data_IF_546180534301
#
_entry.id   IF_546180534301
#
_cell.length_a   1.000
_cell.length_b   1.000
_cell.length_c   1.000
_cell.angle_alpha   90.00
_cell.angle_beta   90.00
_cell.angle_gamma   90.00
#
_symmetry.space_group_name_H-M   'P 1'
#
loop_
_entity.id
_entity.type
_entity.pdbx_description
1 polymer ?
#
# COMPACT_ATOMS: atom_id res chain seq x y z
N UNK A 1 -40.92 39.21 -46.66
CA UNK A 1 -39.41 39.45 -46.72
C UNK A 1 -38.98 39.73 -45.21
N UNK A 2 -39.55 38.92 -44.62
CA UNK A 2 -38.39 39.06 -43.32
C UNK A 2 -38.38 37.73 -42.62
N UNK A 3 -36.78 37.69 -42.77
CA UNK A 3 -36.00 36.75 -41.74
C UNK A 3 -36.12 35.20 -40.58
N UNK A 4 -35.90 34.01 -41.52
CA UNK A 4 -35.46 33.08 -40.96
C UNK A 4 -33.66 33.05 -41.07
N UNK A 5 -33.32 33.51 -40.22
CA UNK A 5 -31.65 32.98 -40.05
C UNK A 5 -31.62 33.36 -38.08
N UNK A 6 -31.88 32.33 -37.51
CA UNK A 6 -31.83 32.40 -35.96
C UNK A 6 -31.94 31.17 -35.63
N UNK A 7 -31.31 30.33 -36.20
CA UNK A 7 -31.82 28.44 -36.16
C UNK A 7 -30.81 27.40 -35.75
N UNK A 8 -29.57 28.01 -36.28
CA UNK A 8 -28.17 27.08 -36.39
C UNK A 8 -27.22 27.47 -35.85
N UNK A 9 -27.31 28.24 -35.05
CA UNK A 9 -25.79 28.67 -33.88
C UNK A 9 -26.64 28.19 -32.71
N UNK A 10 -27.73 28.40 -32.20
CA UNK A 10 -28.43 28.60 -31.33
C UNK A 10 -28.24 26.45 -30.75
N UNK A 11 -28.36 25.76 -31.76
CA UNK A 11 -28.83 24.33 -31.21
C UNK A 11 -27.22 23.92 -30.86
N UNK A 12 -25.74 24.41 -32.11
CA UNK A 12 -24.53 24.50 -31.35
C UNK A 12 -24.20 24.36 -30.58
N UNK A 13 -24.65 25.43 -29.86
CA UNK A 13 -24.31 26.00 -28.84
C UNK A 13 -24.22 25.39 -27.48
N UNK A 14 -26.30 24.52 -27.32
CA UNK A 14 -26.17 23.59 -26.43
C UNK A 14 -25.92 22.26 -26.23
N UNK A 15 -25.74 21.82 -27.80
CA UNK A 15 -24.42 20.71 -27.18
C UNK A 15 -23.00 20.68 -27.04
N UNK A 16 -22.38 21.73 -27.49
CA UNK A 16 -21.27 22.03 -26.52
C UNK A 16 -21.25 22.12 -25.07
N UNK A 17 -22.21 22.97 -24.80
CA UNK A 17 -22.78 22.62 -22.89
C UNK A 17 -22.63 21.41 -22.18
N UNK A 18 -23.43 20.44 -22.94
CA UNK A 18 -23.91 18.65 -22.77
C UNK A 18 -22.96 18.00 -22.16
N UNK A 19 -22.07 17.97 -23.28
CA UNK A 19 -20.78 17.37 -23.30
C UNK A 19 -19.64 17.19 -22.14
N UNK A 20 -19.95 18.17 -21.70
CA UNK A 20 -18.53 18.65 -20.38
C UNK A 20 -19.12 18.23 -18.75
N UNK A 21 -20.53 17.20 -18.48
CA UNK A 21 -20.43 16.24 -17.88
C UNK A 21 -19.86 14.72 -17.75
N UNK A 22 -19.00 14.64 -18.47
CA UNK A 22 -18.88 12.63 -18.40
C UNK A 22 -17.17 12.80 -18.49
N UNK A 23 -16.65 13.54 -17.06
CA UNK A 23 -15.41 13.22 -16.46
C UNK A 23 -15.43 13.57 -14.92
N UNK A 24 -16.30 13.23 -14.54
CA UNK A 24 -16.28 12.26 -13.12
C UNK A 24 -15.46 11.24 -12.99
N UNK A 25 -13.97 11.27 -13.20
CA UNK A 25 -13.20 10.38 -13.01
C UNK A 25 -13.23 10.27 -11.47
N UNK A 26 -14.61 9.83 -10.68
CA UNK A 26 -14.67 8.54 -9.62
C UNK A 26 -14.18 7.45 -9.59
N UNK A 27 -12.62 7.97 -8.79
CA UNK A 27 -12.30 6.72 -8.02
C UNK A 27 -11.84 7.43 -7.54
N UNK A 28 -12.40 7.29 -5.66
CA UNK A 28 -12.17 7.21 -4.73
C UNK A 28 -11.79 5.46 -4.20
N UNK A 29 -11.28 4.63 -5.23
CA UNK A 29 -11.14 3.33 -5.20
C UNK A 29 -10.18 3.13 -3.93
N UNK A 30 -11.07 3.23 -2.62
CA UNK A 30 -10.72 2.37 -1.43
C UNK A 30 -10.90 0.93 -1.25
N UNK A 31 -9.76 0.90 -2.23
CA UNK A 31 -9.74 -0.73 -2.34
C UNK A 31 -8.38 -0.77 -1.37
N UNK A 32 -8.55 -1.86 -0.50
CA UNK A 32 -7.68 -2.72 0.04
C UNK A 32 -6.65 -3.38 -0.51
N UNK A 33 -5.78 -2.66 -1.08
CA UNK A 33 -4.91 -3.29 -2.28
C UNK A 33 -4.37 -4.56 -1.23
N UNK A 34 -4.39 -5.61 -2.11
CA UNK A 34 -3.79 -6.98 -1.69
C UNK A 34 -2.33 -7.39 -2.66
N UNK A 35 -1.39 -7.46 -1.74
CA UNK A 35 -0.45 -7.31 -2.19
C UNK A 35 0.45 -8.59 -2.31
N UNK A 36 1.08 -9.23 -2.72
CA UNK A 36 2.02 -10.65 -2.98
C UNK A 36 3.47 -10.18 -1.97
N UNK A 37 4.00 -10.94 -1.18
CA UNK A 37 5.07 -10.86 -0.60
C UNK A 37 5.88 -11.94 -0.11
N UNK A 38 6.71 -11.65 0.35
CA UNK A 38 7.62 -12.95 1.25
C UNK A 38 7.98 -12.46 2.67
N UNK A 39 7.95 -13.05 4.02
CA UNK A 39 7.97 -12.58 5.43
C UNK A 39 9.48 -12.97 5.57
N UNK A 40 9.99 -12.08 6.15
CA UNK A 40 11.74 -12.28 6.12
C UNK A 40 11.71 -12.16 7.95
N UNK A 41 12.72 -13.01 8.83
CA UNK A 41 13.10 -12.67 9.87
C UNK A 41 14.25 -12.40 10.48
N UNK A 42 14.46 -10.99 10.82
CA UNK A 42 15.82 -10.28 10.96
C UNK A 42 15.94 -10.87 12.49
N UNK A 43 16.93 -11.53 12.66
CA UNK A 43 17.93 -11.39 14.25
C UNK A 43 18.26 -10.53 14.98
N UNK A 44 17.74 -9.99 15.78
CA UNK A 44 18.02 -8.90 16.84
C UNK A 44 18.99 -9.37 17.58
N UNK A 45 18.71 -10.31 18.81
CA UNK A 45 19.89 -10.73 19.27
C UNK A 45 19.12 -12.39 19.76
N UNK A 46 19.89 -12.86 20.88
CA UNK A 46 19.60 -14.47 20.98
C UNK A 46 18.11 -14.48 21.91
N UNK A 47 17.16 -15.27 20.87
CA UNK A 47 15.81 -15.07 21.06
C UNK A 47 14.58 -14.20 20.75
N UNK A 48 15.67 -13.00 19.94
CA UNK A 48 14.69 -11.99 20.11
C UNK A 48 14.91 -11.71 18.20
N UNK A 49 13.70 -11.30 17.58
CA UNK A 49 13.42 -11.27 16.27
C UNK A 49 12.63 -9.80 15.76
N UNK A 50 12.46 -9.70 14.62
CA UNK A 50 12.27 -8.88 13.97
C UNK A 50 11.29 -9.53 13.02
N UNK A 51 10.39 -8.96 12.74
CA UNK A 51 9.66 -9.37 11.07
C UNK A 51 9.22 -8.47 10.41
N UNK A 52 9.90 -9.04 8.92
CA UNK A 52 9.61 -7.55 7.56
C UNK A 52 9.22 -8.39 6.29
N UNK A 53 8.51 -7.60 6.02
CA UNK A 53 7.70 -8.07 4.26
C UNK A 53 8.58 -7.83 3.28
N UNK A 54 8.71 -8.57 2.06
CA UNK A 54 8.96 -7.36 1.00
C UNK A 54 7.91 -7.45 0.14
N UNK A 55 7.27 -6.33 -0.11
CA UNK A 55 6.16 -6.40 -0.82
C UNK A 55 6.47 -5.57 -2.23
N UNK A 56 6.29 -6.22 -3.49
CA UNK A 56 6.74 -5.53 -4.80
C UNK A 56 8.08 -4.98 -5.29
N UNK A 57 8.80 -5.71 -4.41
CA UNK A 57 10.61 -4.92 -4.26
C UNK A 57 10.64 -4.12 -3.48
N UNK A 58 10.09 -3.94 -2.12
CA UNK A 58 10.09 -2.82 -0.98
C UNK A 58 9.98 -3.81 0.31
N UNK A 59 10.80 -3.42 1.00
CA UNK A 59 10.79 -4.24 2.52
C UNK A 59 10.52 -3.10 3.65
N UNK A 60 9.58 -3.60 4.29
CA UNK A 60 8.48 -3.16 5.60
C UNK A 60 8.90 -3.44 6.42
N UNK A 61 8.91 -3.01 7.80
CA UNK A 61 9.02 -3.76 9.37
C UNK A 61 6.66 -3.92 9.43
N UNK A 62 6.73 -5.25 10.09
CA UNK A 62 5.77 -5.54 10.05
C UNK A 62 5.57 -5.18 12.43
N UNK A 63 4.18 -4.70 11.92
CA UNK A 63 4.04 -4.29 13.61
C UNK A 63 2.78 -5.52 14.45
N UNK A 64 2.18 -6.28 13.62
CA UNK A 64 1.33 -7.14 13.92
C UNK A 64 1.26 -8.33 13.48
N UNK A 65 2.24 -9.24 12.86
CA UNK A 65 2.70 -10.46 12.13
C UNK A 65 1.61 -11.42 13.27
N UNK A 66 1.21 -12.29 13.01
CA UNK A 66 0.32 -12.82 13.29
C UNK A 66 1.29 -14.37 13.51
N UNK A 67 1.26 -15.28 14.62
CA UNK A 67 2.19 -16.43 15.06
C UNK A 67 2.15 -17.07 14.18
N UNK A 68 1.19 -18.03 13.41
CA UNK A 68 1.03 -18.83 12.58
C UNK A 68 1.78 -18.52 10.90
N UNK A 69 2.42 -17.08 10.79
CA UNK A 69 2.93 -16.66 9.81
C UNK A 69 4.51 -16.17 9.90
N UNK A 70 5.15 -16.61 11.53
CA UNK A 70 6.48 -15.93 11.66
C UNK A 70 7.16 -17.27 11.59
N UNK A 71 7.41 -17.39 10.05
CA UNK A 71 8.63 -18.08 9.38
C UNK A 71 8.94 -17.46 8.23
N UNK A 72 10.58 -17.96 8.06
CA UNK A 72 11.24 -17.33 7.00
C UNK A 72 10.90 -17.75 6.02
N UNK A 73 11.13 -16.59 4.74
CA UNK A 73 10.36 -16.98 3.55
C UNK A 73 9.22 -17.27 3.11
N UNK A 74 7.99 -17.17 3.96
CA UNK A 74 7.01 -17.50 4.15
C UNK A 74 6.31 -16.65 2.50
N UNK A 75 5.37 -17.15 2.11
CA UNK A 75 4.86 -16.42 0.75
C UNK A 75 3.45 -15.88 1.21
N UNK A 76 2.89 -14.70 1.06
CA UNK A 76 2.15 -14.27 1.62
C UNK A 76 1.06 -13.09 0.69
N UNK A 77 -0.08 -13.39 0.85
CA UNK A 77 -0.94 -11.89 0.39
C UNK A 77 -1.24 -11.44 1.35
N UNK A 78 -1.18 -9.87 1.56
CA UNK A 78 -1.41 -9.01 2.42
C UNK A 78 -2.45 -7.89 1.77
N UNK A 79 -2.96 -7.56 2.82
CA UNK A 79 -3.81 -5.72 2.47
C UNK A 79 -3.03 -5.16 3.99
N UNK A 80 -2.91 -3.95 3.69
CA UNK A 80 -2.03 -3.46 4.96
C UNK A 80 -2.31 -1.51 4.73
N UNK A 81 -2.15 -0.68 6.05
CA UNK A 81 -1.89 0.26 6.25
C UNK A 81 -0.16 1.29 6.51
N UNK A 82 0.62 1.95 5.87
CA UNK A 82 1.06 2.14 5.95
C UNK A 82 1.19 3.42 7.26
N UNK A 83 2.03 3.06 8.19
CA UNK A 83 1.97 4.09 9.63
C UNK A 83 2.88 5.38 9.09
N UNK A 84 2.79 6.60 9.75
CA UNK A 84 3.66 7.78 9.50
C UNK A 84 4.61 7.46 10.32
N UNK A 85 4.93 6.58 10.90
CA UNK A 85 6.28 6.38 11.95
C UNK A 85 7.07 5.54 10.62
N UNK A 86 8.51 5.83 11.60
CA UNK A 86 9.66 4.77 10.76
C UNK A 86 10.14 4.09 12.15
N UNK A 87 9.96 2.42 11.82
CA UNK A 87 10.74 1.36 12.57
C UNK A 87 12.29 1.12 12.27
N UNK A 88 12.71 1.18 13.97
CA UNK A 88 14.14 0.82 13.51
C UNK A 88 14.67 -0.82 13.54
N UNK A 89 15.19 -0.85 12.56
CA UNK A 89 15.91 -2.46 11.78
C UNK A 89 16.92 -2.54 13.39
N UNK A 90 17.07 -3.32 13.90
CA UNK A 90 17.89 -3.53 14.76
C UNK A 90 19.13 -5.18 14.08
N UNK A 91 20.59 -4.93 14.66
CA UNK A 91 21.39 -6.41 14.61
C UNK A 91 21.97 -6.47 16.03
N UNK A 92 22.13 -7.85 15.52
CA UNK A 92 23.07 -8.84 17.16
C UNK A 92 24.47 -7.53 17.51
N UNK A 93 24.68 -7.91 18.29
CA UNK A 93 25.88 -7.28 18.96
C UNK A 93 26.75 -8.50 20.08
N UNK A 94 27.87 -8.30 20.01
CA UNK A 94 28.75 -8.83 21.03
C UNK A 94 28.16 -8.64 22.16
N UNK A 95 27.70 -7.89 22.78
CA UNK A 95 27.35 -7.70 23.94
C UNK A 95 25.72 -8.13 24.50
N UNK A 96 25.17 -8.69 23.28
CA UNK A 96 23.75 -9.53 23.52
C UNK A 96 22.75 -8.36 23.20
N UNK A 97 23.53 -6.96 23.73
CA UNK A 97 22.42 -6.05 23.27
C UNK A 97 22.34 -5.47 21.65
N UNK A 98 21.03 -5.67 21.52
CA UNK A 98 20.26 -4.70 19.88
C UNK A 98 21.25 -3.96 19.68
N UNK A 99 21.75 -3.64 18.68
CA UNK A 99 22.34 -1.74 17.90
C UNK A 99 21.80 -1.65 17.02
N UNK A 100 21.38 -0.42 16.74
CA UNK A 100 20.41 -0.45 16.22
C UNK A 100 21.31 -0.08 14.38
N UNK A 101 20.31 -0.14 13.11
CA UNK A 101 21.01 -0.86 12.19
C UNK A 101 20.56 0.45 11.27
N UNK A 102 19.08 0.36 10.77
CA UNK A 102 18.74 1.52 9.87
C UNK A 102 17.33 1.61 10.11
N UNK A 103 16.52 2.61 9.76
CA UNK A 103 14.95 2.34 9.49
C UNK A 103 13.97 2.62 8.21
N UNK A 104 13.15 2.18 8.59
CA UNK A 104 12.15 1.08 7.47
C UNK A 104 10.72 2.00 7.59
N UNK A 105 9.98 1.85 6.40
CA UNK A 105 8.83 2.17 6.89
C UNK A 105 8.45 1.21 7.63
N UNK A 106 6.70 1.34 8.62
CA UNK A 106 5.66 0.12 9.46
C UNK A 106 4.74 0.42 8.59
N UNK A 107 4.55 -1.17 8.97
CA UNK A 107 3.11 -1.47 7.71
C UNK A 107 2.07 -2.31 8.93
N UNK A 108 0.87 -1.66 9.40
CA UNK A 108 -0.24 -2.70 10.11
C UNK A 108 -0.66 -3.47 8.96
N UNK A 109 -0.57 -4.69 9.19
CA UNK A 109 -1.98 -5.98 8.50
C UNK A 109 -3.22 -5.52 9.18
N UNK A 110 -3.79 -5.47 7.88
CA UNK A 110 -5.25 -5.53 7.71
C UNK A 110 -6.06 -6.94 7.41
N UNK A 111 -5.27 -7.91 6.40
CA UNK A 111 -5.51 -9.33 6.66
C UNK A 111 -4.00 -9.87 6.29
N UNK A 112 -4.13 -11.37 6.32
CA UNK A 112 -3.18 -11.69 5.60
C UNK A 112 -3.53 -13.03 5.26
N UNK A 113 -3.29 -14.01 4.36
CA UNK A 113 -3.37 -15.31 4.50
C UNK A 113 -1.75 -15.52 3.46
N UNK A 114 -1.98 -17.28 3.31
CA UNK A 114 -0.81 -17.84 2.59
C UNK A 114 -0.84 -18.02 1.28
N UNK A 115 -0.34 -17.71 0.48
CA UNK A 115 0.30 -17.63 -1.04
C UNK A 115 0.29 -19.27 -1.42
N UNK A 116 -0.73 -19.57 -1.86
CA UNK A 116 -0.87 -21.06 -2.43
C UNK A 116 0.06 -21.07 -4.10
#
# INVERSE_FOLDING_TARGET
MKSILASRNFVILVIALLSSLWMSCVSAQKNNKMESGEIKVNVVSRGSYQFLITLSGKTYLIMNLPDEFKEEGMKVVVSYKLLPEKGIVYKPSPTDQPLADYKLEVIELKSIRKQN
#
